data_IF_589014035947
#
_entry.id   IF_589014035947
#
_cell.length_a   1.000
_cell.length_b   1.000
_cell.length_c   1.000
_cell.angle_alpha   90.00
_cell.angle_beta   90.00
_cell.angle_gamma   90.00
#
_symmetry.space_group_name_H-M   'P 1'
#
loop_
_entity.id
_entity.type
_entity.pdbx_description
1 polymer ?
#
# COMPACT_ATOMS: atom_id res chain seq x y z
N UNK A 1 5.83 11.11 -1.20
CA UNK A 1 5.85 10.94 -2.28
C UNK A 1 4.66 10.25 -2.67
N UNK A 2 4.21 9.00 -2.19
CA UNK A 2 2.80 8.39 -2.54
C UNK A 2 1.69 9.14 -2.33
N UNK A 3 1.09 10.18 -1.10
CA UNK A 3 0.54 11.16 -1.15
C UNK A 3 0.47 12.36 -2.18
N UNK A 4 1.50 12.16 -3.11
CA UNK A 4 1.83 13.13 -4.40
C UNK A 4 1.42 12.30 -5.76
N UNK A 5 2.10 11.16 -5.66
CA UNK A 5 1.88 10.67 -6.86
C UNK A 5 0.48 9.54 -7.08
N UNK A 6 0.13 9.38 -5.74
CA UNK A 6 -1.39 8.50 -5.94
C UNK A 6 -1.10 6.76 -6.12
N UNK A 7 0.23 6.86 -5.70
CA UNK A 7 0.55 4.82 -5.90
C UNK A 7 0.92 4.48 -4.79
N UNK A 8 1.04 3.60 -3.87
CA UNK A 8 2.00 2.92 -3.24
C UNK A 8 2.75 2.21 -3.86
N UNK A 9 2.57 1.55 -5.11
CA UNK A 9 3.42 0.87 -5.89
C UNK A 9 4.43 0.99 -6.30
N UNK A 10 4.02 2.74 -6.72
CA UNK A 10 5.46 3.37 -7.14
C UNK A 10 6.30 3.63 -6.45
N UNK A 11 6.11 4.44 -4.93
CA UNK A 11 6.33 4.20 -4.16
C UNK A 11 7.19 3.57 -3.37
N UNK A 12 6.67 2.36 -3.45
CA UNK A 12 7.78 1.06 -3.62
C UNK A 12 8.81 0.98 -3.92
N UNK A 13 8.32 0.70 -5.30
CA UNK A 13 9.63 0.87 -6.17
C UNK A 13 10.11 1.82 -6.57
N UNK A 14 10.41 2.47 -5.86
CA UNK A 14 11.42 3.80 -6.32
C UNK A 14 12.25 3.76 -4.76
N UNK A 15 11.15 4.87 -3.77
CA UNK A 15 11.93 4.82 -2.38
C UNK A 15 11.93 4.06 -1.71
N UNK A 16 11.09 3.09 -1.52
CA UNK A 16 11.10 1.78 -1.14
C UNK A 16 12.02 1.21 -0.88
N UNK A 17 13.04 0.67 -2.50
CA UNK A 17 14.28 -0.13 -2.54
C UNK A 17 15.16 0.64 -1.85
N UNK A 18 15.07 2.13 -2.26
CA UNK A 18 16.70 3.19 -1.60
C UNK A 18 16.24 2.92 0.28
N UNK A 19 15.34 2.83 0.58
CA UNK A 19 14.94 2.29 2.09
C UNK A 19 15.26 1.36 2.82
N UNK A 20 15.10 0.57 1.73
CA UNK A 20 15.77 -1.50 2.01
C UNK A 20 17.22 -1.32 2.33
N UNK A 21 18.04 -0.34 1.18
CA UNK A 21 19.14 -0.27 1.22
C UNK A 21 19.76 0.66 2.37
N UNK A 22 19.08 2.01 2.82
CA UNK A 22 19.61 2.10 3.81
C UNK A 22 19.31 1.13 5.29
N UNK A 23 18.41 0.67 5.45
CA UNK A 23 17.91 -0.59 6.90
C UNK A 23 19.00 -1.37 6.09
N UNK A 24 19.38 -1.74 4.97
CA UNK A 24 20.54 -3.21 5.13
C UNK A 24 21.74 -2.22 6.08
N UNK A 25 22.50 -1.09 5.21
CA UNK A 25 23.96 0.08 5.53
C UNK A 25 23.72 -0.06 7.17
N UNK A 26 22.44 -0.02 7.63
CA UNK A 26 22.28 0.49 9.31
C UNK A 26 21.49 -0.52 10.00
N UNK A 27 21.57 -2.25 9.92
CA UNK A 27 21.81 -3.33 10.17
C UNK A 27 20.11 -3.45 10.58
N UNK A 28 18.93 -2.27 10.39
CA UNK A 28 17.85 -2.50 10.84
C UNK A 28 17.06 -3.77 10.15
N UNK A 29 16.16 -4.64 10.71
CA UNK A 29 15.71 -5.61 10.46
C UNK A 29 14.91 -5.61 9.11
N UNK A 30 14.79 -5.94 8.18
CA UNK A 30 14.82 -5.86 6.77
C UNK A 30 12.75 -6.07 6.87
N UNK A 31 12.73 -6.63 7.56
CA UNK A 31 11.08 -6.96 8.04
C UNK A 31 10.14 -5.62 8.43
N UNK A 32 10.86 -4.98 9.20
CA UNK A 32 10.51 -3.93 9.74
C UNK A 32 10.41 -2.67 9.13
N UNK A 33 11.91 -2.53 8.61
CA UNK A 33 12.03 -1.31 7.14
C UNK A 33 10.79 -1.72 6.28
N UNK A 34 10.65 -3.32 5.53
CA UNK A 34 9.39 -3.25 4.34
C UNK A 34 8.44 -2.52 5.11
N UNK A 35 8.02 -3.39 6.49
CA UNK A 35 6.77 -2.77 7.01
C UNK A 35 6.19 -1.05 7.21
N UNK A 36 7.15 -0.35 7.82
CA UNK A 36 7.11 1.19 7.84
C UNK A 36 7.29 1.63 6.22
N UNK A 37 7.75 0.90 5.58
CA UNK A 37 7.71 1.19 3.94
C UNK A 37 6.75 1.55 3.27
N UNK A 38 5.79 -0.37 3.74
CA UNK A 38 4.03 -0.55 3.49
C UNK A 38 3.25 0.37 4.23
N UNK A 39 3.53 0.70 5.14
CA UNK A 39 2.51 1.19 5.86
C UNK A 39 2.42 3.09 5.12
N UNK A 40 3.63 3.16 5.25
CA UNK A 40 4.21 5.03 4.26
C UNK A 40 3.45 5.45 3.19
N UNK A 41 3.90 4.42 3.01
CA UNK A 41 2.92 3.71 1.25
C UNK A 41 1.79 3.92 1.26
N UNK A 42 1.30 3.01 1.81
CA UNK A 42 -0.41 2.38 1.75
C UNK A 42 -0.92 4.16 2.32
N UNK A 43 -0.54 5.07 2.87
CA UNK A 43 -1.12 5.98 3.48
C UNK A 43 -1.31 7.17 2.67
N UNK A 44 -0.01 7.17 2.10
CA UNK A 44 0.04 8.22 0.86
C UNK A 44 -1.03 7.83 -0.06
N UNK A 45 -1.06 6.85 -0.61
CA UNK A 45 -2.26 6.20 -1.68
C UNK A 45 -3.28 6.39 -1.15
N UNK A 46 -3.79 6.12 -0.37
CA UNK A 46 -4.91 5.95 0.45
C UNK A 46 -5.57 7.47 0.46
N UNK A 47 -4.74 8.60 1.09
CA UNK A 47 -5.41 9.61 1.09
C UNK A 47 -5.14 10.86 -0.47
N UNK A 48 -4.28 10.48 -1.18
CA UNK A 48 -4.38 10.92 -2.29
C UNK A 48 -6.20 10.43 -3.19
N UNK A 49 -6.13 12.40 -3.99
CA UNK A 49 -6.92 12.04 -4.71
C UNK A 49 -7.03 11.59 -5.96
N UNK A 50 -5.55 11.32 -5.92
CA UNK A 50 -5.16 11.01 -7.42
C UNK A 50 -4.79 8.88 -7.29
N UNK A 51 -5.17 8.62 -6.11
CA UNK A 51 -5.27 6.90 -6.32
C UNK A 51 -6.33 6.39 -6.86
N UNK A 52 -6.38 5.41 -7.56
CA UNK A 52 -7.04 4.40 -7.87
C UNK A 52 -8.00 3.66 -7.04
N UNK A 53 -7.77 3.77 -5.45
CA UNK A 53 -8.58 2.85 -4.96
C UNK A 53 -9.33 4.24 -4.53
N UNK A 54 -9.10 5.23 -4.32
CA UNK A 54 -9.21 6.46 -3.26
C UNK A 54 -10.82 7.16 -4.52
N UNK A 55 -10.22 6.91 -5.80
CA UNK A 55 -11.53 7.29 -6.39
C UNK A 55 -12.54 6.10 -6.91
N UNK A 56 -12.64 4.80 -6.43
CA UNK A 56 -13.17 3.68 -7.09
C UNK A 56 -14.44 3.36 -5.93
N UNK A 57 -13.76 3.75 -4.73
CA UNK A 57 -14.45 3.36 -3.48
C UNK A 57 -15.42 4.82 -3.40
N UNK A 58 -15.34 5.64 -3.59
CA UNK A 58 -16.55 6.85 -3.58
C UNK A 58 -17.23 6.63 -4.51
N UNK A 59 -16.69 6.82 -5.97
CA UNK A 59 -17.28 6.21 -7.02
C UNK A 59 -18.79 5.02 -6.37
N UNK A 60 -18.14 3.94 -6.25
CA UNK A 60 -19.43 2.76 -5.82
C UNK A 60 -20.11 3.05 -4.65
N UNK A 61 -19.71 3.85 -3.65
CA UNK A 61 -20.71 4.17 -2.32
C UNK A 61 -21.69 5.18 -3.11
N UNK A 62 -21.43 6.32 -3.84
CA UNK A 62 -22.00 6.98 -4.18
C UNK A 62 -21.83 8.50 -3.44
N UNK A 63 -20.49 9.28 -2.79
CA UNK A 63 -19.90 9.91 -2.45
C UNK A 63 -19.14 10.85 -2.90
N UNK A 64 -18.75 12.44 -2.68
CA UNK A 64 -17.66 12.74 -3.81
C UNK A 64 -15.97 12.53 -3.05
N UNK A 65 -14.90 12.23 -4.19
CA UNK A 65 -13.82 12.22 -3.24
C UNK A 65 -13.40 12.91 -2.30
N UNK A 66 -13.33 14.08 -2.40
CA UNK A 66 -13.27 15.38 -1.12
C UNK A 66 -13.49 14.77 0.25
N UNK A 67 -14.84 14.48 -0.13
CA UNK A 67 -15.93 13.70 0.87
C UNK A 67 -15.77 12.76 1.73
N UNK A 68 -15.15 11.97 0.85
CA UNK A 68 -14.33 10.34 1.31
C UNK A 68 -13.22 10.93 1.85
N UNK A 69 -12.09 11.59 1.55
CA UNK A 69 -11.05 11.61 1.97
C UNK A 69 -11.46 11.96 2.88
N UNK A 70 -12.26 13.62 3.04
CA UNK A 70 -12.57 14.14 4.72
C UNK A 70 -13.08 12.64 5.85
N UNK A 71 -13.94 11.99 5.05
CA UNK A 71 -14.35 10.60 6.12
C UNK A 71 -13.23 10.02 6.73
N UNK A 72 -12.18 9.51 5.75
CA UNK A 72 -11.12 8.67 5.93
C UNK A 72 -10.27 9.29 7.03
N UNK A 73 -10.25 10.95 7.51
CA UNK A 73 -9.26 11.27 8.10
C UNK A 73 -9.31 10.76 9.49
N UNK A 74 -10.75 10.30 10.33
CA UNK A 74 -11.21 10.07 10.94
C UNK A 74 -10.36 8.02 11.26
N UNK A 75 -10.17 7.80 10.76
CA UNK A 75 -9.84 6.17 10.83
C UNK A 75 -8.41 6.62 10.74
N UNK A 76 -7.71 7.35 9.59
CA UNK A 76 -6.43 7.03 9.04
C UNK A 76 -5.43 8.09 9.89
N UNK A 77 -6.01 9.31 10.55
CA UNK A 77 -5.01 10.20 11.21
C UNK A 77 -4.48 9.56 12.36
N UNK A 78 -5.77 9.16 13.40
CA UNK A 78 -5.16 8.46 14.60
C UNK A 78 -4.21 7.09 14.57
N UNK A 79 -4.98 6.31 13.33
CA UNK A 79 -3.54 5.54 13.48
C UNK A 79 -2.18 5.62 13.02
N UNK A 80 -2.39 6.44 11.73
CA UNK A 80 -1.12 7.36 11.55
C UNK A 80 -0.15 7.67 12.66
N UNK A 81 -0.85 8.63 13.69
CA UNK A 81 -0.53 9.01 15.14
C UNK A 81 0.27 7.66 15.33
N UNK A 82 -0.49 6.57 15.87
CA UNK A 82 -0.22 5.39 16.58
C UNK A 82 1.38 4.86 15.85
N UNK A 83 1.21 4.51 14.82
CA UNK A 83 1.85 3.92 14.12
C UNK A 83 3.31 5.13 13.85
N UNK A 84 3.39 5.83 14.33
CA UNK A 84 4.44 6.87 14.15
C UNK A 84 4.94 6.76 15.56
N UNK A 85 4.26 6.36 16.94
CA UNK A 85 4.42 6.66 17.65
C UNK A 85 4.98 5.31 18.27
N UNK A 86 4.74 3.89 17.42
CA UNK A 86 5.11 2.99 17.88
C UNK A 86 6.52 2.62 16.99
N UNK A 87 6.73 3.31 15.27
CA UNK A 87 7.80 3.11 14.99
C UNK A 87 9.05 3.75 15.01
N UNK A 88 8.70 4.75 16.00
CA UNK A 88 9.86 5.88 16.77
C UNK A 88 10.13 4.55 17.96
N UNK A 89 9.31 3.90 18.95
CA UNK A 89 10.13 2.72 19.90
C UNK A 89 10.65 1.75 19.12
N UNK A 90 10.07 1.43 18.22
CA UNK A 90 10.45 0.32 17.49
C UNK A 90 12.05 0.64 17.16
N UNK A 91 12.20 1.62 16.55
CA UNK A 91 13.43 2.60 16.13
C UNK A 91 14.61 2.38 17.20
N UNK A 92 14.36 3.18 18.14
CA UNK A 92 15.43 3.38 19.29
C UNK A 92 15.72 1.63 19.36
N UNK A 93 15.74 0.82 18.99
CA UNK A 93 16.30 -0.51 19.34
C UNK A 93 16.39 -1.34 18.25
N UNK A 94 16.39 -0.52 16.93
CA UNK A 94 16.57 -1.40 15.70
C UNK A 94 17.62 -1.03 14.70
N UNK A 95 18.04 -0.23 15.06
CA UNK A 95 19.57 0.03 14.51
C UNK A 95 20.82 -0.48 15.64
N UNK A 96 21.70 -0.73 14.70
CA UNK A 96 23.24 -1.26 15.26
C UNK A 96 23.56 -0.16 15.98
N UNK A 97 24.29 0.27 15.99
CA UNK A 97 25.36 1.11 16.45
C UNK A 97 25.99 1.35 15.10
N UNK A 98 25.70 2.37 14.55
CA UNK A 98 26.00 2.85 13.07
C UNK A 98 27.63 3.34 13.29
N UNK A 99 28.38 2.85 13.29
CA UNK A 99 30.11 2.82 13.58
C UNK A 99 30.50 4.32 12.26
N UNK A 100 30.58 5.41 12.90
CA UNK A 100 30.56 6.16 11.32
C UNK A 100 31.86 5.78 10.81
N UNK A 101 33.15 4.48 10.69
CA UNK A 101 34.02 4.48 10.17
C UNK A 101 33.45 3.33 9.34
N UNK A 102 32.37 2.66 9.73
CA UNK A 102 31.66 1.88 8.62
C UNK A 102 30.98 2.60 7.24
N UNK A 103 30.29 3.90 7.57
CA UNK A 103 30.19 4.80 6.81
C UNK A 103 30.66 5.46 5.98
N UNK A 104 31.77 5.66 6.38
CA UNK A 104 33.25 6.19 5.42
C UNK A 104 33.86 4.88 4.39
N UNK A 105 33.52 3.90 5.03
CA UNK A 105 34.27 2.46 4.71
C UNK A 105 33.47 2.48 3.13
N UNK A 106 31.52 2.28 3.57
CA UNK A 106 30.68 2.01 2.11
C UNK A 106 31.18 3.15 1.45
N UNK A 107 31.22 4.59 1.63
CA UNK A 107 31.11 5.70 0.72
C UNK A 107 32.39 5.39 0.20
N UNK A 108 33.67 5.64 0.86
CA UNK A 108 35.19 4.80 -0.13
C UNK A 108 34.97 4.00 -0.91
N UNK A 109 34.75 2.85 -0.88
CA UNK A 109 34.14 1.38 -1.66
C UNK A 109 33.27 2.40 -3.07
N UNK A 110 32.17 2.75 -2.60
CA UNK A 110 31.10 3.36 -3.74
C UNK A 110 32.23 4.34 -4.77
N UNK A 111 33.17 5.41 -4.09
CA UNK A 111 33.81 6.60 -4.80
C UNK A 111 34.76 5.52 -5.88
N UNK A 112 35.54 4.25 -5.09
CA UNK A 112 36.01 3.36 -6.04
C UNK A 112 35.87 2.65 -7.32
N UNK A 113 34.32 2.54 -7.27
CA UNK A 113 33.74 1.35 -7.66
C UNK A 113 33.26 2.19 -9.12
N UNK A 114 32.25 3.41 -8.74
CA UNK A 114 31.55 3.77 -9.27
C UNK A 114 31.53 5.37 -9.39
N UNK A 115 31.46 6.44 -10.31
CA UNK A 115 31.50 7.32 -10.06
C UNK A 115 30.17 8.36 -10.41
N UNK A 116 29.78 8.50 -9.13
CA UNK A 116 28.85 8.82 -8.57
C UNK A 116 28.50 10.52 -8.72
N UNK A 117 27.45 11.10 -8.98
CA UNK A 117 27.27 12.25 -9.47
C UNK A 117 25.67 11.97 -10.55
N UNK A 118 25.18 13.63 -10.50
CA UNK A 118 24.24 14.21 -10.32
C UNK A 118 23.03 13.10 -11.61
N UNK A 119 24.02 12.56 -12.56
CA UNK A 119 23.31 11.88 -13.56
C UNK A 119 23.32 10.18 -12.96
N UNK A 120 23.30 10.14 -11.99
CA UNK A 120 22.91 8.93 -11.47
C UNK A 120 21.90 9.27 -10.87
N UNK A 121 20.95 10.18 -10.77
CA UNK A 121 19.78 10.10 -9.84
C UNK A 121 18.88 10.62 -11.04
N UNK A 122 19.38 10.64 -12.09
CA UNK A 122 18.24 10.45 -13.62
C UNK A 122 17.07 9.71 -13.77
N UNK A 123 17.63 8.16 -13.36
CA UNK A 123 16.37 7.23 -13.22
C UNK A 123 15.29 7.41 -12.32
N UNK A 124 15.73 7.85 -10.81
CA UNK A 124 15.01 7.51 -9.94
C UNK A 124 14.25 8.99 -10.26
N UNK A 125 14.68 10.38 -10.65
CA UNK A 125 14.08 11.41 -10.68
C UNK A 125 12.84 11.19 -11.93
N UNK A 126 13.44 10.18 -12.75
CA UNK A 126 12.34 9.93 -14.36
C UNK A 126 11.17 9.43 -13.44
N UNK A 127 11.26 8.17 -13.16
CA UNK A 127 10.29 7.39 -11.96
C UNK A 127 9.34 8.45 -10.99
N UNK A 128 10.17 9.37 -10.54
CA UNK A 128 9.31 10.24 -9.25
C UNK A 128 8.24 11.27 -10.66
N UNK A 129 9.10 11.96 -11.78
CA UNK A 129 8.52 12.34 -11.90
C UNK A 129 7.07 12.63 -13.16
N UNK A 130 7.45 11.04 -13.59
CA UNK A 130 6.27 10.14 -14.56
C UNK A 130 5.37 10.12 -13.49
N UNK A 131 5.81 9.56 -12.28
CA UNK A 131 4.77 9.22 -11.23
C UNK A 131 3.62 10.56 -10.69
N UNK A 132 4.49 11.70 -10.42
CA UNK A 132 3.68 12.68 -10.56
C UNK A 132 2.62 13.02 -11.39
N UNK A 133 3.14 13.00 -12.75
CA UNK A 133 2.34 13.26 -13.83
C UNK A 133 1.41 11.86 -14.18
N UNK A 134 1.27 11.11 -13.71
CA UNK A 134 0.15 9.93 -13.44
C UNK A 134 0.19 9.26 -14.48
N UNK A 135 1.84 9.18 -15.24
CA UNK A 135 1.75 7.97 -16.32
C UNK A 135 1.49 6.56 -15.87
N UNK A 136 1.33 5.89 -16.58
CA UNK A 136 0.87 4.34 -16.49
C UNK A 136 1.97 3.70 -15.58
N UNK A 137 1.89 2.84 -14.45
CA UNK A 137 3.29 2.39 -13.79
C UNK A 137 4.10 1.29 -14.93
N UNK A 138 4.08 0.63 -15.82
CA UNK A 138 4.45 0.50 -16.59
C UNK A 138 5.09 0.82 -17.51
N UNK A 139 4.47 1.97 -18.54
CA UNK A 139 5.31 3.15 -18.76
C UNK A 139 6.33 3.88 -18.18
N UNK A 140 6.14 3.78 -17.03
CA UNK A 140 7.49 4.83 -15.97
C UNK A 140 8.28 3.42 -15.60
N UNK A 141 8.41 2.90 -15.29
CA UNK A 141 9.12 1.56 -14.86
C UNK A 141 10.35 1.62 -16.12
N UNK A 142 9.46 1.12 -17.42
CA UNK A 142 10.26 1.23 -18.97
C UNK A 142 11.28 2.60 -18.96
N UNK A 143 10.61 3.50 -18.82
CA UNK A 143 11.22 4.62 -19.03
C UNK A 143 12.67 5.11 -18.08
N UNK A 144 12.38 4.19 -16.83
CA UNK A 144 12.97 4.31 -15.93
C UNK A 144 14.31 3.53 -15.99
N UNK A 145 14.29 2.18 -16.33
CA UNK A 145 14.89 1.18 -17.05
C UNK A 145 15.86 1.77 -18.41
N UNK A 146 15.30 2.71 -19.08
CA UNK A 146 15.98 2.79 -20.22
C UNK A 146 16.87 3.87 -20.27
N UNK A 147 16.74 5.08 -18.98
CA UNK A 147 17.47 6.01 -18.53
C UNK A 147 18.41 5.79 -17.77
N UNK A 148 18.20 4.17 -16.67
CA UNK A 148 19.26 3.99 -16.43
C UNK A 148 20.83 3.28 -17.08
N UNK A 149 20.32 2.49 -17.93
CA UNK A 149 20.75 1.85 -19.06
C UNK A 149 21.64 3.06 -19.95
N UNK A 150 20.80 4.31 -19.91
CA UNK A 150 21.85 5.17 -20.56
C UNK A 150 22.92 6.17 -19.76
N UNK A 151 22.08 6.02 -18.61
CA UNK A 151 23.04 6.57 -17.40
C UNK A 151 24.24 5.87 -17.02
N UNK A 152 24.23 4.50 -16.69
CA UNK A 152 25.39 3.52 -16.93
C UNK A 152 26.54 3.46 -17.90
N UNK A 153 25.70 3.66 -19.25
CA UNK A 153 26.43 3.78 -20.49
C UNK A 153 27.32 5.37 -20.67
N UNK A 154 27.01 6.37 -20.05
CA UNK A 154 27.39 7.57 -20.23
C UNK A 154 28.65 7.90 -18.74
N UNK A 155 28.16 7.07 -17.96
CA UNK A 155 28.64 7.49 -16.66
C UNK A 155 30.02 6.39 -16.19
N UNK A 156 29.51 5.06 -16.41
CA UNK A 156 30.37 3.90 -16.20
C UNK A 156 30.99 3.24 -16.90
N UNK A 157 30.89 3.68 -18.50
CA UNK A 157 31.42 2.95 -19.36
C UNK A 157 30.61 1.61 -19.74
N UNK A 158 29.72 0.76 -19.48
CA UNK A 158 29.24 -0.26 -18.97
C UNK A 158 28.60 -0.62 -20.45
N UNK A 159 28.99 -1.93 -21.07
CA UNK A 159 28.84 -2.23 -22.47
C UNK A 159 27.29 -2.72 -22.55
N UNK A 160 26.08 -2.59 -23.69
CA UNK A 160 25.50 -3.23 -23.56
C UNK A 160 24.87 -4.46 -23.48
N UNK A 161 25.87 -5.88 -23.58
CA UNK A 161 25.82 -6.87 -23.59
C UNK A 161 25.74 -6.95 -21.74
N UNK A 162 26.04 -6.25 -20.94
CA UNK A 162 26.66 -6.61 -19.95
C UNK A 162 25.20 -5.62 -18.94
N UNK A 163 24.78 -5.02 -19.56
CA UNK A 163 23.33 -4.13 -19.24
C UNK A 163 22.00 -5.23 -19.60
N UNK A 164 22.30 -5.63 -20.62
CA UNK A 164 20.84 -6.71 -20.64
C UNK A 164 21.24 -8.23 -20.09
N UNK A 165 22.68 -8.26 -19.42
CA UNK A 165 22.76 -9.57 -18.75
C UNK A 165 21.74 -8.79 -17.02
N UNK A 166 22.51 -7.44 -16.72
CA UNK A 166 22.14 -7.22 -15.58
C UNK A 166 20.19 -7.47 -15.69
N UNK A 167 20.22 -6.89 -16.77
CA UNK A 167 18.14 -6.59 -16.74
C UNK A 167 17.42 -7.95 -17.14
N UNK A 168 18.16 -9.49 -17.25
CA UNK A 168 17.76 -10.64 -17.20
C UNK A 168 18.10 -11.78 -15.82
N UNK A 169 18.84 -11.45 -15.88
CA UNK A 169 20.02 -12.15 -14.58
C UNK A 169 19.94 -11.32 -13.01
N UNK A 170 19.98 -10.33 -13.53
CA UNK A 170 20.65 -9.12 -12.40
C UNK A 170 22.15 -9.01 -12.24
N UNK A 171 22.24 -7.34 -11.64
CA UNK A 171 23.69 -7.15 -11.24
C UNK A 171 23.72 -8.03 -9.84
N UNK A 172 25.18 -8.16 -9.68
CA UNK A 172 25.99 -8.71 -8.83
C UNK A 172 27.73 -8.13 -8.37
N UNK A 173 27.17 -7.44 -7.18
CA UNK A 173 28.50 -6.35 -6.54
C UNK A 173 29.48 -6.93 -6.32
N UNK A 174 30.79 -6.51 -6.81
CA UNK A 174 32.30 -7.52 -6.52
C UNK A 174 33.23 -6.22 -6.08
N UNK A 175 32.62 -5.06 -5.17
CA UNK A 175 33.61 -3.86 -5.15
C UNK A 175 34.78 -3.97 -3.67
N UNK A 176 34.40 -5.72 -2.99
CA UNK A 176 35.64 -5.75 -1.93
C UNK A 176 34.96 -5.11 -1.00
N UNK A 177 33.92 -4.84 -0.63
CA UNK A 177 32.85 -4.75 0.69
C UNK A 177 31.89 -5.20 1.05
N UNK A 178 31.07 -6.42 1.72
CA UNK A 178 30.48 -7.37 1.52
C UNK A 178 28.76 -6.34 1.74
N UNK A 179 29.08 -5.03 2.36
CA UNK A 179 27.68 -4.53 2.54
C UNK A 179 27.58 -3.96 1.33
N UNK A 180 28.16 -3.44 0.79
CA UNK A 180 28.09 -2.44 -0.75
C UNK A 180 27.83 -3.39 -1.86
N UNK A 181 28.24 -4.92 -1.72
CA UNK A 181 27.87 -5.77 -2.64
C UNK A 181 26.77 -6.82 -2.18
N UNK A 182 26.15 -6.47 -1.32
CA UNK A 182 24.69 -6.89 -1.05
C UNK A 182 23.90 -6.12 -1.03
N UNK A 183 24.06 -4.45 -1.34
CA UNK A 183 23.48 -3.60 -1.57
C UNK A 183 22.98 -3.34 -3.45
N UNK A 184 24.18 -3.47 -3.96
CA UNK A 184 24.55 -3.66 -5.29
C UNK A 184 23.74 -4.71 -5.66
N UNK A 185 23.59 -5.95 -5.50
CA UNK A 185 23.56 -6.97 -5.70
C UNK A 185 21.82 -7.33 -5.82
N UNK A 186 21.39 -7.53 -6.99
CA UNK A 186 20.20 -7.46 -7.18
C UNK A 186 19.62 -7.83 -8.77
N UNK A 187 18.56 -9.15 -8.35
CA UNK A 187 17.56 -9.72 -9.41
C UNK A 187 17.42 -8.84 -10.19
N UNK A 188 17.29 -9.85 -11.56
CA UNK A 188 17.06 -9.14 -13.07
C UNK A 188 14.99 -9.91 -13.14
N UNK A 189 14.64 -9.68 -14.51
CA UNK A 189 13.63 -10.12 -14.61
C UNK A 189 13.43 -11.65 -14.57
N UNK A 190 14.11 -12.11 -14.26
CA UNK A 190 14.13 -13.79 -14.05
C UNK A 190 13.91 -14.34 -12.77
N UNK A 191 14.47 -12.97 -11.66
CA UNK A 191 13.94 -13.11 -10.11
C UNK A 191 12.48 -12.88 -10.00
N UNK A 192 11.91 -12.36 -10.71
CA UNK A 192 10.62 -11.72 -10.90
C UNK A 192 9.61 -12.50 -11.18
N UNK A 193 9.83 -13.66 -11.97
CA UNK A 193 9.60 -14.52 -13.01
C UNK A 193 8.11 -15.45 -12.02
N UNK A 194 8.82 -16.32 -10.61
CA UNK A 194 8.07 -16.70 -9.89
C UNK A 194 6.71 -15.71 -9.20
N UNK A 195 7.26 -14.76 -9.22
CA UNK A 195 6.07 -13.39 -8.48
C UNK A 195 4.99 -13.29 -9.74
N UNK A 196 5.98 -13.44 -11.27
CA UNK A 196 4.53 -12.60 -12.26
C UNK A 196 4.05 -14.22 -12.23
N UNK A 197 4.58 -14.73 -12.49
CA UNK A 197 3.32 -15.88 -12.61
C UNK A 197 2.71 -15.89 -11.45
N UNK A 198 2.73 -15.95 -10.27
CA UNK A 198 1.87 -16.24 -9.32
C UNK A 198 1.05 -15.16 -8.97
N UNK A 199 0.86 -13.89 -9.36
CA UNK A 199 0.33 -12.83 -9.71
C UNK A 199 -0.68 -13.13 -10.73
N UNK A 200 -0.29 -13.32 -12.07
CA UNK A 200 -0.92 -14.03 -13.13
C UNK A 200 -2.16 -15.16 -12.34
N UNK A 201 -1.97 -16.38 -11.74
CA UNK A 201 -2.55 -17.28 -11.11
C UNK A 201 -3.61 -16.96 -10.19
N UNK A 202 -2.83 -15.90 -9.41
CA UNK A 202 -4.18 -15.20 -8.43
C UNK A 202 -4.82 -14.81 -9.05
N UNK A 203 -4.36 -13.80 -9.83
CA UNK A 203 -6.00 -12.72 -10.16
C UNK A 203 -7.07 -13.59 -11.50
N UNK A 204 -6.46 -14.67 -11.92
CA UNK A 204 -6.98 -15.61 -12.93
C UNK A 204 -7.94 -16.20 -11.89
N UNK A 205 -7.67 -16.77 -10.95
CA UNK A 205 -8.73 -17.23 -9.77
C UNK A 205 -9.83 -16.15 -9.40
N UNK A 206 -8.89 -15.21 -8.60
CA UNK A 206 -10.23 -13.95 -8.58
C UNK A 206 -10.97 -13.82 -9.41
N UNK A 207 -11.07 -13.67 -10.69
CA UNK A 207 -12.36 -13.31 -12.30
C UNK A 207 -12.55 -14.84 -12.10
N UNK A 208 -12.54 -16.27 -11.99
CA UNK A 208 -13.33 -17.15 -11.98
C UNK A 208 -14.00 -17.07 -10.96
N UNK A 209 -14.23 -17.12 -9.62
CA UNK A 209 -14.51 -16.31 -8.44
C UNK A 209 -15.47 -15.42 -8.28
N UNK A 210 -15.21 -14.14 -8.78
CA UNK A 210 -16.14 -13.19 -9.69
C UNK A 210 -17.35 -13.76 -10.17
N UNK A 211 -16.71 -14.53 -11.32
CA UNK A 211 -17.85 -14.57 -12.59
C UNK A 211 -18.58 -15.74 -12.19
N UNK A 212 -18.45 -16.87 -11.04
CA UNK A 212 -18.93 -17.76 -10.50
C UNK A 212 -19.94 -17.37 -9.62
N UNK A 213 -19.89 -15.84 -8.95
CA UNK A 213 -20.76 -15.16 -7.76
C UNK A 213 -20.38 -16.13 -6.42
N UNK A 214 -19.73 -16.63 -6.43
CA UNK A 214 -18.87 -17.31 -5.24
C UNK A 214 -18.70 -16.00 -4.49
N UNK A 215 -18.23 -14.56 -4.69
CA UNK A 215 -17.56 -13.77 -3.96
C UNK A 215 -18.92 -13.11 -3.14
N UNK A 216 -20.18 -12.89 -4.66
CA UNK A 216 -21.53 -12.04 -4.11
C UNK A 216 -22.08 -12.72 -3.35
N UNK A 217 -22.52 -13.98 -2.87
CA UNK A 217 -23.12 -14.84 -2.02
C UNK A 217 -22.47 -14.78 -1.02
N UNK A 218 -21.61 -14.70 -0.59
CA UNK A 218 -20.40 -14.77 0.37
C UNK A 218 -20.76 -13.32 1.23
N UNK A 219 -21.42 -12.63 0.34
CA UNK A 219 -21.55 -10.91 0.94
C UNK A 219 -23.18 -10.83 1.34
N UNK A 220 -23.57 -11.26 0.01
CA UNK A 220 -25.63 -11.88 0.99
C UNK A 220 -25.75 -12.05 2.14
N UNK A 221 -24.79 -13.48 2.31
CA UNK A 221 -24.84 -13.78 4.13
C UNK A 221 -24.56 -13.10 5.03
N UNK A 222 -23.67 -12.21 4.88
CA UNK A 222 -23.15 -11.77 5.79
C UNK A 222 -24.10 -10.43 6.14
N UNK A 223 -24.49 -10.13 4.67
CA UNK A 223 -26.02 -8.83 5.18
C UNK A 223 -27.04 -9.31 6.31
N UNK A 224 -27.82 -10.40 6.13
CA UNK A 224 -29.01 -10.88 6.38
C UNK A 224 -28.64 -10.74 7.97
N UNK A 225 -27.35 -11.03 8.49
CA UNK A 225 -27.90 -11.11 10.21
C UNK A 225 -26.86 -9.91 10.87
N UNK A 226 -27.04 -8.95 10.18
CA UNK A 226 -26.59 -6.90 10.51
C UNK A 226 -27.63 -6.53 10.84
N UNK A 227 -27.90 -6.57 12.32
CA UNK A 227 -29.26 -5.74 13.15
C UNK A 227 -28.76 -4.09 13.50
N UNK A 228 -27.31 -3.93 13.70
CA UNK A 228 -27.20 -2.68 13.92
C UNK A 228 -26.29 -1.89 13.23
N UNK A 229 -26.33 -0.31 12.75
CA UNK A 229 -25.05 0.95 11.86
C UNK A 229 -23.82 0.29 12.18
N UNK A 230 -23.08 0.06 13.37
CA UNK A 230 -21.72 -0.44 13.96
C UNK A 230 -21.75 -1.81 13.22
N UNK A 231 -22.36 -2.66 13.62
CA UNK A 231 -22.74 -4.12 12.68
C UNK A 231 -22.56 -3.98 11.25
N UNK A 232 -23.32 -3.13 10.55
CA UNK A 232 -22.86 -2.88 9.35
C UNK A 232 -21.66 -2.54 8.82
N UNK A 233 -20.85 -1.66 9.35
CA UNK A 233 -19.23 -1.63 9.24
C UNK A 233 -18.52 -2.83 9.45
N UNK A 234 -19.21 -3.37 10.76
CA UNK A 234 -18.21 -4.71 10.73
C UNK A 234 -18.32 -5.17 9.65
N UNK A 235 -19.72 -5.42 8.95
CA UNK A 235 -20.05 -6.54 8.19
C UNK A 235 -19.22 -6.44 6.52
N UNK A 236 -19.26 -5.09 6.32
CA UNK A 236 -18.44 -4.51 5.33
C UNK A 236 -16.85 -4.69 5.47
N UNK A 237 -16.29 -4.43 6.42
CA UNK A 237 -14.39 -4.62 6.67
C UNK A 237 -14.70 -5.89 6.71
N UNK A 238 -15.58 -7.55 7.04
CA UNK A 238 -15.35 -8.37 7.34
C UNK A 238 -15.86 -8.87 5.71
N UNK A 239 -16.34 -8.37 4.63
CA UNK A 239 -16.83 -8.34 3.50
C UNK A 239 -15.60 -8.16 2.39
N UNK A 240 -15.29 -7.15 2.41
CA UNK A 240 -13.99 -6.51 2.07
C UNK A 240 -12.70 -7.62 2.49
N UNK A 241 -12.24 -8.27 3.27
CA UNK A 241 -11.88 -8.67 3.80
C UNK A 241 -11.87 -10.01 3.25
N UNK A 242 -12.94 -10.44 3.01
CA UNK A 242 -13.13 -12.17 2.51
C UNK A 242 -13.17 -11.89 1.19
N UNK A 243 -13.49 -11.23 0.30
CA UNK A 243 -13.34 -11.05 -0.94
C UNK A 243 -11.79 -11.20 -1.44
N UNK A 244 -11.31 -10.06 -0.26
CA UNK A 244 -9.59 -10.27 -1.11
C UNK A 244 -8.98 -11.59 -0.21
N UNK A 245 -9.57 -12.05 0.46
CA UNK A 245 -8.48 -13.54 0.71
C UNK A 245 -9.01 -14.46 -0.23
N UNK A 246 -10.42 -14.32 -0.92
CA UNK A 246 -10.98 -15.37 -1.72
C UNK A 246 -10.37 -14.61 -3.01
N UNK A 247 -10.21 -13.51 -3.59
CA UNK A 247 -9.55 -13.12 -4.65
C UNK A 247 -8.43 -12.72 -4.87
N UNK A 248 -7.57 -12.34 -4.21
CA UNK A 248 -5.91 -11.53 -3.90
C UNK A 248 -6.18 -10.18 -4.61
N UNK A 249 -7.21 -9.89 -4.93
CA UNK A 249 -7.64 -8.75 -6.25
C UNK A 249 -8.21 -7.34 -5.05
N UNK A 250 -7.59 -6.71 -4.54
CA UNK A 250 -8.27 -4.98 -3.62
C UNK A 250 -9.39 -4.12 -4.60
N UNK A 251 -9.33 -4.40 -6.06
CA UNK A 251 -10.25 -3.89 -6.43
C UNK A 251 -11.56 -4.45 -6.40
N UNK A 252 -11.43 -5.99 -6.71
CA UNK A 252 -12.61 -6.19 -6.00
C UNK A 252 -13.25 -6.66 -4.50
N UNK A 253 -12.43 -6.53 -4.00
CA UNK A 253 -12.46 -5.78 -2.22
C UNK A 253 -13.46 -4.83 -1.48
N UNK A 254 -12.84 -3.57 -3.02
CA UNK A 254 -14.14 -2.62 -2.68
C UNK A 254 -15.00 -2.91 -3.79
N UNK A 255 -15.04 -3.07 -4.84
CA UNK A 255 -16.14 -3.18 -5.98
C UNK A 255 -17.27 -4.25 -4.95
N UNK A 256 -17.09 -5.12 -5.03
CA UNK A 256 -18.43 -6.24 -4.58
C UNK A 256 -18.50 -5.96 -3.49
N UNK A 257 -18.22 -5.69 -2.23
CA UNK A 257 -19.06 -5.10 -0.90
C UNK A 257 -19.57 -3.90 -1.33
N UNK A 258 -18.90 -2.99 -1.90
CA UNK A 258 -19.48 -1.46 -2.19
C UNK A 258 -20.40 -1.60 -2.96
N UNK A 259 -21.14 -2.18 -4.11
CA UNK A 259 -22.31 -2.59 -4.39
C UNK A 259 -23.07 -3.31 -3.62
N UNK A 260 -22.80 -3.81 -3.16
CA UNK A 260 -23.85 -5.22 -2.12
C UNK A 260 -24.22 -4.42 -1.26
N UNK A 261 -23.14 -3.59 -0.03
CA UNK A 261 -23.93 -2.99 1.09
C UNK A 261 -24.62 -1.61 0.62
N UNK A 262 -24.22 -1.16 -0.39
CA UNK A 262 -25.21 0.68 -0.62
C UNK A 262 -26.42 1.02 -0.07
N UNK A 263 -27.17 -0.31 -0.76
CA UNK A 263 -28.92 0.42 -0.04
C UNK A 263 -29.21 0.02 1.45
N UNK A 264 -28.33 -1.08 1.89
CA UNK A 264 -28.24 -1.68 3.61
C UNK A 264 -27.80 -0.23 4.33
N UNK A 265 -26.59 0.63 3.59
CA UNK A 265 -26.48 2.02 4.08
C UNK A 265 -27.20 3.30 3.97
N UNK A 266 -27.97 3.22 2.79
CA UNK A 266 -28.97 3.55 2.85
C UNK A 266 -30.22 3.77 3.11
N UNK A 267 -30.19 2.65 3.72
CA UNK A 267 -31.95 2.38 4.42
C UNK A 267 -31.66 2.53 6.18
N UNK A 268 -30.93 2.55 6.55
CA UNK A 268 -29.99 2.77 7.62
C UNK A 268 -29.46 4.34 8.27
N UNK A 269 -30.24 5.62 6.75
CA UNK A 269 -30.00 6.79 6.83
C UNK A 269 -28.40 7.34 7.12
N UNK A 270 -27.42 6.18 7.02
CA UNK A 270 -25.98 6.70 6.45
C UNK A 270 -25.44 7.11 5.26
N UNK A 271 -24.61 8.03 5.50
CA UNK A 271 -23.52 8.98 4.74
C UNK A 271 -23.12 7.68 3.71
N UNK A 272 -23.30 8.10 2.50
CA UNK A 272 -22.28 7.20 1.38
C UNK A 272 -20.92 7.48 1.71
N UNK A 273 -19.88 8.19 2.11
CA UNK A 273 -19.10 8.53 2.64
C UNK A 273 -18.21 7.50 3.83
N UNK A 274 -19.71 7.36 4.52
CA UNK A 274 -18.76 5.80 5.81
C UNK A 274 -18.46 4.43 4.99
N UNK A 275 -19.86 4.19 4.25
CA UNK A 275 -19.34 2.98 3.19
C UNK A 275 -18.11 3.18 2.67
N UNK A 276 -17.38 4.44 1.86
CA UNK A 276 -16.85 4.66 1.06
C UNK A 276 -15.53 4.31 1.64
N UNK A 277 -15.21 4.86 3.40
CA UNK A 277 -14.02 5.27 4.11
C UNK A 277 -14.02 3.16 4.70
N UNK A 278 -15.33 2.37 5.07
CA UNK A 278 -14.85 1.49 5.46
C UNK A 278 -14.22 0.51 4.77
N UNK A 279 -14.89 0.61 2.70
CA UNK A 279 -13.95 -0.14 1.66
C UNK A 279 -12.94 0.12 1.63
N UNK A 280 -12.16 1.56 1.75
CA UNK A 280 -11.19 1.73 1.69
C UNK A 280 -10.26 1.18 3.08
N UNK A 281 -10.52 1.34 3.77
CA UNK A 281 -10.08 0.89 5.17
C UNK A 281 -9.67 -0.78 5.50
N UNK A 282 -10.30 -1.47 4.54
CA UNK A 282 -10.00 -2.98 4.42
C UNK A 282 -9.53 -3.37 3.09
N UNK A 283 -10.24 -2.96 1.91
CA UNK A 283 -9.91 -3.41 0.36
C UNK A 283 -8.83 -2.69 0.24
N UNK A 284 -7.79 -1.65 0.69
CA UNK A 284 -6.73 -0.90 -0.11
C UNK A 284 -5.93 -1.15 1.24
N UNK A 285 -6.06 -1.24 2.63
CA UNK A 285 -5.03 -1.52 3.89
C UNK A 285 -4.95 -2.78 3.97
N UNK A 286 -5.77 -3.77 3.41
CA UNK A 286 -5.54 -5.28 3.80
C UNK A 286 -5.14 -5.53 2.60
N UNK A 287 -5.13 -5.15 1.91
CA UNK A 287 -4.33 -5.99 0.45
C UNK A 287 -3.25 -6.70 0.23
N UNK A 288 -2.16 -5.67 0.83
CA UNK A 288 -0.81 -5.89 1.64
C UNK A 288 -0.41 -7.04 2.52
N UNK A 289 -1.37 -7.22 3.24
CA UNK A 289 -1.54 -7.95 4.35
C UNK A 289 -1.67 -9.72 3.71
N UNK A 290 -2.29 -9.70 2.70
CA UNK A 290 -3.00 -11.05 2.75
C UNK A 290 -1.94 -12.04 1.47
N UNK A 291 -0.92 -12.57 1.84
CA UNK A 291 -0.01 -13.34 1.37
C UNK A 291 -0.24 -13.77 -0.70
N UNK A 292 -0.88 -13.97 -0.82
CA UNK A 292 -1.32 -14.36 -1.87
C UNK A 292 -1.81 -13.24 -2.83
N UNK A 293 -2.09 -11.81 -2.40
CA UNK A 293 -2.80 -10.59 -2.74
C UNK A 293 -1.49 -10.37 -3.97
N UNK A 294 -2.37 -9.68 -4.95
CA UNK A 294 -1.51 -9.12 -6.18
C UNK A 294 -0.81 -7.88 -5.46
N UNK A 295 -0.86 -7.17 -4.69
CA UNK A 295 -0.51 -6.31 -3.95
C UNK A 295 1.03 -7.29 -2.94
N UNK A 296 0.63 -7.66 -2.27
CA UNK A 296 1.55 -8.75 -1.09
C UNK A 296 2.60 -9.64 -1.93
N UNK A 297 2.14 -10.19 -3.30
CA UNK A 297 3.37 -10.34 -4.05
C UNK A 297 4.27 -9.40 -4.64
N UNK A 298 3.59 -8.74 -5.34
CA UNK A 298 4.56 -7.20 -5.94
C UNK A 298 5.12 -6.99 -4.77
N UNK A 299 4.86 -5.86 -3.43
CA UNK A 299 5.83 -6.01 -2.33
C UNK A 299 6.97 -7.04 -2.37
N UNK A 300 6.97 -8.23 -2.59
CA UNK A 300 7.63 -9.68 -2.15
C UNK A 300 8.91 -9.08 -3.27
N UNK A 301 8.11 -9.05 -4.31
CA UNK A 301 8.75 -8.80 -5.78
C UNK A 301 9.75 -7.90 -5.27
N UNK A 302 9.34 -6.30 -5.26
CA UNK A 302 10.63 -5.27 -5.25
C UNK A 302 11.32 -5.05 -3.33
N UNK A 303 10.82 -5.22 -2.37
CA UNK A 303 11.14 -5.36 -1.35
C UNK A 303 12.17 -6.54 -0.80
N UNK A 304 11.89 -7.77 -1.59
CA UNK A 304 12.43 -9.41 -0.90
C UNK A 304 11.79 -9.84 0.50
N UNK A 305 10.76 -9.06 0.94
CA UNK A 305 10.26 -9.19 2.04
C UNK A 305 9.05 -9.68 2.03
N UNK A 306 8.60 -11.22 2.22
CA UNK A 306 7.44 -11.84 2.18
C UNK A 306 6.43 -10.86 3.11
N UNK A 307 4.99 -11.28 3.14
CA UNK A 307 4.05 -10.35 3.47
C UNK A 307 4.02 -10.96 5.20
N UNK A 308 4.38 -12.48 5.19
CA UNK A 308 4.62 -13.16 6.66
C UNK A 308 5.56 -12.35 7.50
N UNK A 309 6.54 -11.73 6.71
CA UNK A 309 7.79 -11.12 7.20
C UNK A 309 7.25 -9.45 8.33
N UNK A 310 6.91 -9.05 6.85
CA UNK A 310 6.29 -7.94 7.16
C UNK A 310 5.12 -7.22 7.94
N UNK A 311 4.02 -7.96 7.97
CA UNK A 311 3.23 -7.78 8.11
C UNK A 311 2.53 -7.31 9.09
N UNK A 312 3.28 -7.72 10.27
CA UNK A 312 3.29 -7.27 11.98
C UNK A 312 3.76 -6.22 11.96
N UNK A 313 4.30 -5.24 10.93
CA UNK A 313 5.06 -4.34 11.20
C UNK A 313 4.32 -3.31 9.82
N UNK A 314 3.40 -3.53 8.85
CA UNK A 314 2.61 -2.99 8.25
C UNK A 314 1.83 -2.19 9.09
N UNK A 315 2.10 -1.62 10.13
CA UNK A 315 1.29 -1.03 11.41
C UNK A 315 0.09 -0.31 10.64
N UNK A 316 0.23 0.86 10.25
CA UNK A 316 -1.18 1.63 9.69
C UNK A 316 -2.20 0.62 8.94
N UNK A 317 -1.44 -0.56 8.50
CA UNK A 317 -2.49 -1.31 7.20
C UNK A 317 -3.42 -1.83 8.19
N UNK A 318 -3.08 -2.23 9.43
CA UNK A 318 -4.03 -3.62 10.01
C UNK A 318 -4.18 -2.55 11.53
N UNK A 319 -3.85 -1.49 11.80
CA UNK A 319 -4.16 -0.40 13.06
C UNK A 319 -5.36 0.18 12.38
N UNK A 320 -5.33 0.91 11.37
CA UNK A 320 -6.26 1.53 10.58
C UNK A 320 -7.76 0.49 10.49
N UNK A 321 -8.13 -0.57 10.15
CA UNK A 321 -9.20 -1.59 10.72
C UNK A 321 -9.52 -1.53 12.08
N UNK A 322 -8.65 -1.44 12.53
CA UNK A 322 -9.27 -1.67 14.22
C UNK A 322 -9.99 -0.50 15.11
N UNK A 323 -8.92 0.93 14.34
CA UNK A 323 -9.73 2.15 14.57
C UNK A 323 -11.50 2.17 14.26
N UNK A 324 -11.10 1.82 12.59
CA UNK A 324 -12.67 2.07 12.47
C UNK A 324 -13.54 1.04 13.02
N UNK A 325 -13.27 -0.48 13.67
CA UNK A 325 -14.19 -1.31 14.41
C UNK A 325 -14.27 -0.56 15.35
N UNK A 326 -13.39 0.23 16.30
CA UNK A 326 -13.45 1.32 17.63
C UNK A 326 -14.85 2.29 17.26
N UNK A 327 -14.21 2.80 16.26
CA UNK A 327 -14.97 3.91 16.03
C UNK A 327 -17.18 2.92 15.90
N UNK A 328 -17.08 2.09 14.98
CA UNK A 328 -17.87 1.52 14.54
C UNK A 328 -18.87 1.17 16.09
N UNK A 329 -18.48 1.11 16.67
CA UNK A 329 -18.82 -0.09 17.69
C UNK A 329 -19.42 1.37 18.90
N UNK A 330 -18.09 2.02 19.31
CA UNK A 330 -18.68 3.88 19.68
C UNK A 330 -20.17 4.59 19.54
N UNK A 331 -20.43 4.28 18.03
CA UNK A 331 -21.21 5.17 17.41
C UNK A 331 -20.78 6.49 17.08
N UNK A 332 -19.28 6.72 16.79
CA UNK A 332 -19.11 7.62 16.54
C UNK A 332 -18.51 7.82 14.99
N UNK A 333 -18.25 9.09 14.57
CA UNK A 333 -17.69 9.35 12.74
C UNK A 333 -18.64 7.91 11.90
N UNK A 334 -19.90 7.88 12.60
CA UNK A 334 -20.91 7.24 11.37
C UNK A 334 -21.99 8.88 11.17
N UNK A 335 -21.44 9.11 10.36
CA UNK A 335 -21.97 10.14 9.54
C UNK A 335 -23.78 9.99 9.16
N UNK A 336 -24.36 11.03 8.93
CA UNK A 336 -25.91 10.93 8.75
C UNK A 336 -25.84 11.22 7.39
N UNK A 337 -26.95 10.93 6.38
CA UNK A 337 -27.61 11.55 5.30
C UNK A 337 -28.66 12.41 5.93
N UNK A 338 -28.33 13.58 5.37
CA UNK A 338 -29.10 15.16 6.34
C UNK A 338 -30.49 15.07 5.09
N UNK A 339 -31.48 14.65 5.35
CA UNK A 339 -32.29 15.04 4.07
C UNK A 339 -33.16 16.47 4.19
N UNK A 340 -32.45 17.47 3.04
CA UNK A 340 -32.67 18.41 2.85
C UNK A 340 -31.98 19.25 2.72
N UNK A 341 -30.54 19.54 3.61
CA UNK A 341 -29.85 20.80 3.74
C UNK A 341 -28.25 20.79 3.34
N UNK A 342 -27.43 19.99 2.74
CA UNK A 342 -26.46 19.53 2.40
C UNK A 342 -25.16 20.29 3.41
N UNK A 343 -25.64 19.94 5.08
CA UNK A 343 -24.59 20.23 5.80
C UNK A 343 -24.09 18.69 6.55
N UNK A 344 -23.28 18.86 7.28
CA UNK A 344 -22.53 17.74 7.81
C UNK A 344 -22.42 17.22 9.50
N UNK A 345 -23.81 16.45 9.89
CA UNK A 345 -24.02 16.27 11.32
C UNK A 345 -22.99 15.20 12.34
N UNK A 346 -22.40 15.38 12.75
CA UNK A 346 -22.15 14.21 13.64
C UNK A 346 -23.61 14.05 15.08
N UNK A 347 -24.01 12.60 14.75
CA UNK A 347 -25.23 12.22 15.32
C UNK A 347 -26.09 13.03 16.23
N UNK A 348 -27.21 12.69 15.80
CA UNK A 348 -28.18 13.66 16.71
C UNK A 348 -28.42 13.23 18.14
N UNK A 349 -28.13 11.78 18.25
CA UNK A 349 -28.74 11.34 19.58
C UNK A 349 -27.46 10.69 20.45
N UNK A 350 -26.53 11.14 21.61
CA UNK A 350 -26.48 10.73 22.74
C UNK A 350 -27.17 10.63 23.99
N UNK A 351 -28.30 10.64 23.29
CA UNK A 351 -29.89 10.57 24.76
C UNK A 351 -29.73 9.70 24.89
N UNK A 352 -30.14 8.64 26.68
CA UNK A 352 -30.38 7.88 27.14
C UNK A 352 -31.66 8.02 26.85
N UNK A 353 -32.88 7.51 26.28
CA UNK A 353 -34.31 7.61 27.01
C UNK A 353 -34.20 6.30 27.29
N UNK A 354 -34.49 5.69 28.81
CA UNK A 354 -35.11 5.62 29.18
C UNK A 354 -37.08 6.05 29.24
N UNK A 355 -37.87 5.44 28.60
CA UNK A 355 -39.10 5.31 29.36
C UNK A 355 -40.48 4.20 28.78
N UNK A 356 -40.58 4.06 29.34
CA UNK A 356 -42.03 3.04 29.34
C UNK A 356 -42.10 1.80 28.49
#
# INVERSE_FOLDING_TARGET
>A
TSTVTGTSFGTISTLGIALMGVSEASGIPAPLMAGAIVSGAYFGDKMSPLSDTTNVAPAVSGTAVYEHINSMMFTTVPSLAISVVAFYFLGLGAGGEVDPASIEALKSSLEANFNVGPVTLLPALTILVMSVRKAPALPSLAAGVVVSCLSAIATQGTRIQALAKAATNGFTGQTGNQALDTLLTRGGVMSMLPTVLLILAATALGGVLRETGTVRRLVDELLVRVKSRGGLVLATLSSCYLTLVASGNQMLAIIVPGQAFKDAFAMRGLHPKVLSRTLEDAGTLGAPLIPWSTAALFIHGMLKVPSTGYWKYALLNWITPLVAIALALTGRCLFHLEVGTGRITENPEGGIHGDH
#
